data_IF_662370259666
#
_entry.id   IF_662370259666
#
_cell.length_a   1.000
_cell.length_b   1.000
_cell.length_c   1.000
_cell.angle_alpha   90.00
_cell.angle_beta   90.00
_cell.angle_gamma   90.00
#
_symmetry.space_group_name_H-M   'P 1'
#
loop_
_entity.id
_entity.type
_entity.pdbx_description
1 polymer ?
#
# COMPACT_ATOMS: atom_id res chain seq x y z
N UNK A 1 7.23 26.14 21.94
CA UNK A 1 6.27 25.97 22.59
C UNK A 1 5.76 24.33 22.00
N UNK A 2 5.13 23.35 22.77
CA UNK A 2 4.65 22.19 22.31
C UNK A 2 3.07 22.05 23.03
N UNK A 3 2.63 21.74 21.92
CA UNK A 3 1.10 21.54 21.94
C UNK A 3 0.73 19.75 21.88
N UNK A 4 0.28 19.26 22.82
CA UNK A 4 -0.26 18.42 23.24
C UNK A 4 -1.69 18.06 23.22
N UNK A 5 -2.12 16.87 22.21
CA UNK A 5 -3.97 17.15 21.69
C UNK A 5 -4.28 15.65 22.76
N UNK A 6 -5.46 15.33 23.40
CA UNK A 6 -5.90 14.57 23.79
C UNK A 6 -7.40 14.31 24.15
N UNK A 7 -7.63 13.01 24.46
CA UNK A 7 -9.06 12.79 24.44
C UNK A 7 -9.48 12.58 26.32
N UNK A 8 -10.11 13.51 27.01
CA UNK A 8 -10.81 13.04 28.11
C UNK A 8 -11.61 12.67 28.42
N UNK A 9 -12.12 11.66 29.36
CA UNK A 9 -13.11 10.91 29.38
C UNK A 9 -13.55 11.77 30.93
N UNK A 10 -14.24 12.73 31.08
CA UNK A 10 -14.62 13.44 31.96
C UNK A 10 -15.55 12.94 33.11
N UNK A 11 -15.26 12.62 34.45
CA UNK A 11 -15.91 11.56 35.57
C UNK A 11 -17.41 12.18 36.10
N UNK A 12 -18.04 11.00 35.47
CA UNK A 12 -19.51 10.89 36.26
C UNK A 12 -20.05 9.58 36.83
N UNK A 13 -20.64 9.69 37.89
CA UNK A 13 -21.50 8.64 38.19
C UNK A 13 -23.00 8.62 37.49
N UNK A 14 -23.70 7.71 37.04
CA UNK A 14 -24.74 7.83 35.81
C UNK A 14 -24.58 9.43 34.95
N UNK A 15 -25.55 10.06 35.37
CA UNK A 15 -25.54 11.41 34.61
C UNK A 15 -25.04 12.42 35.92
N UNK A 16 -25.03 12.81 36.90
CA UNK A 16 -24.13 13.28 37.80
C UNK A 16 -22.58 13.56 37.60
N UNK A 17 -22.11 14.73 37.29
CA UNK A 17 -20.89 15.07 37.41
C UNK A 17 -20.36 14.80 38.77
N UNK A 18 -18.84 13.93 38.43
CA UNK A 18 -18.13 14.21 39.96
C UNK A 18 -17.09 15.19 39.74
N UNK A 19 -17.47 15.82 39.91
CA UNK A 19 -16.66 17.54 40.42
C UNK A 19 -15.35 17.31 40.75
N UNK A 20 -15.22 15.87 42.31
CA UNK A 20 -14.33 16.57 42.70
C UNK A 20 -12.98 15.41 42.07
N UNK A 21 -13.66 14.50 40.84
CA UNK A 21 -12.81 13.46 40.18
C UNK A 21 -12.27 14.67 39.10
N UNK A 22 -12.91 15.58 38.63
CA UNK A 22 -12.67 16.33 37.58
C UNK A 22 -11.41 17.09 37.84
N UNK A 23 -11.76 17.95 38.83
CA UNK A 23 -10.50 18.81 39.63
C UNK A 23 -8.98 17.87 39.66
N UNK A 24 -9.58 16.74 40.18
CA UNK A 24 -8.29 15.86 40.56
C UNK A 24 -7.31 15.57 39.16
N UNK A 25 -8.25 15.19 38.23
CA UNK A 25 -7.83 15.32 36.74
C UNK A 25 -7.04 15.97 36.10
N UNK A 26 -7.72 17.19 36.34
CA UNK A 26 -7.49 18.39 35.58
C UNK A 26 -6.29 19.61 36.18
N UNK A 27 -6.42 19.56 37.61
CA UNK A 27 -5.30 20.49 38.75
C UNK A 27 -3.87 19.37 39.23
N UNK A 28 -4.58 18.19 39.75
CA UNK A 28 -3.21 17.38 39.31
C UNK A 28 -2.59 16.40 38.53
N UNK A 29 -3.59 15.41 38.06
CA UNK A 29 -2.56 14.07 37.47
C UNK A 29 -2.67 15.41 36.12
N UNK A 30 -3.12 15.98 35.01
CA UNK A 30 -2.74 16.12 33.97
C UNK A 30 -1.40 17.29 34.13
N UNK A 31 -1.46 18.65 35.03
CA UNK A 31 -0.22 19.34 35.42
C UNK A 31 1.14 17.90 35.48
N UNK A 32 1.43 17.16 36.09
CA UNK A 32 1.75 16.27 36.41
C UNK A 32 2.15 15.07 35.34
N UNK A 33 1.46 15.14 34.59
CA UNK A 33 1.45 14.25 33.04
C UNK A 33 2.21 15.49 32.24
N UNK A 34 2.26 16.71 31.92
CA UNK A 34 2.69 17.64 31.37
C UNK A 34 4.27 17.79 31.90
N UNK A 35 4.10 18.03 33.23
CA UNK A 35 5.85 17.93 34.04
C UNK A 35 6.68 17.41 33.23
N UNK A 36 6.03 15.59 33.75
CA UNK A 36 6.69 14.59 33.53
C UNK A 36 7.19 13.73 32.09
N UNK A 37 6.28 14.19 31.02
CA UNK A 37 6.12 13.48 29.87
C UNK A 37 6.69 15.16 28.25
N UNK A 38 6.06 16.23 28.65
CA UNK A 38 5.96 17.09 28.03
C UNK A 38 7.45 18.67 28.45
N UNK A 39 7.90 18.03 29.47
CA UNK A 39 9.34 19.06 29.74
C UNK A 39 10.68 18.10 29.24
N UNK A 40 11.26 19.01 28.95
CA UNK A 40 12.74 18.63 28.52
C UNK A 40 13.51 17.77 29.69
N UNK A 41 13.39 18.53 31.10
CA UNK A 41 14.30 18.38 31.72
C UNK A 41 13.89 17.24 32.46
N UNK A 42 12.53 16.83 32.19
CA UNK A 42 12.04 15.06 32.93
C UNK A 42 12.53 14.07 32.10
N UNK A 43 12.23 13.88 30.81
CA UNK A 43 12.43 13.16 29.83
C UNK A 43 14.10 12.53 29.51
N UNK A 44 14.95 11.52 29.66
CA UNK A 44 15.70 11.33 29.20
C UNK A 44 16.20 11.63 27.79
N UNK A 45 17.28 12.95 27.90
CA UNK A 45 17.79 13.57 26.95
C UNK A 45 18.41 12.85 25.45
N UNK A 46 19.22 11.72 26.57
CA UNK A 46 19.95 10.74 25.71
C UNK A 46 18.96 10.11 24.71
N UNK A 47 18.01 9.10 24.83
CA UNK A 47 16.85 8.62 24.40
C UNK A 47 16.23 9.65 23.37
N UNK A 48 15.67 10.79 23.85
CA UNK A 48 15.44 12.26 22.80
C UNK A 48 16.03 12.08 21.87
N UNK A 49 17.28 12.25 21.96
CA UNK A 49 18.46 12.80 20.90
C UNK A 49 18.48 11.67 19.98
N UNK A 50 18.59 10.16 20.30
CA UNK A 50 19.02 9.44 19.50
C UNK A 50 17.67 8.88 18.99
N UNK A 51 16.59 8.97 19.46
CA UNK A 51 14.88 8.83 18.64
C UNK A 51 15.31 10.47 17.39
N UNK A 52 15.39 11.24 17.37
CA UNK A 52 15.73 12.43 16.74
C UNK A 52 16.56 12.14 16.06
N UNK A 53 17.91 11.81 15.96
CA UNK A 53 18.99 11.95 14.95
C UNK A 53 18.40 10.11 14.00
N UNK A 54 18.18 9.54 14.61
CA UNK A 54 17.28 8.27 13.99
C UNK A 54 16.50 8.19 13.45
N UNK A 55 15.32 9.35 13.41
CA UNK A 55 14.37 9.70 12.08
C UNK A 55 15.12 10.69 11.19
N UNK A 56 16.00 11.23 11.36
CA UNK A 56 16.92 12.61 10.82
C UNK A 56 17.75 10.97 9.72
N UNK A 57 18.34 10.39 9.87
CA UNK A 57 19.36 9.54 9.39
C UNK A 57 18.43 9.11 8.28
N UNK A 58 17.09 8.35 9.03
CA UNK A 58 16.04 7.34 8.25
C UNK A 58 15.48 8.71 6.95
N UNK A 59 15.33 9.71 7.39
CA UNK A 59 14.81 10.74 6.68
C UNK A 59 15.94 11.02 5.23
N UNK A 60 17.16 11.25 5.53
CA UNK A 60 18.30 11.14 5.03
C UNK A 60 18.50 10.25 3.91
N UNK A 61 18.28 9.03 4.04
CA UNK A 61 18.89 7.83 3.98
C UNK A 61 17.55 7.58 2.57
N UNK A 62 16.00 8.04 2.97
CA UNK A 62 15.48 8.00 1.78
C UNK A 62 15.08 9.04 1.14
N UNK A 63 15.74 9.96 1.33
CA UNK A 63 15.80 11.24 0.20
C UNK A 63 17.15 10.65 -0.64
N UNK A 64 18.32 10.10 -0.08
CA UNK A 64 19.26 9.64 -1.29
C UNK A 64 18.83 8.61 -2.85
N UNK A 65 17.61 8.30 -1.99
CA UNK A 65 17.24 6.56 -2.86
C UNK A 65 17.33 7.11 -4.18
N UNK A 66 16.26 8.44 -4.94
CA UNK A 66 16.50 8.66 -5.85
C UNK A 66 18.11 9.10 -6.37
N UNK A 67 19.07 9.88 -5.57
CA UNK A 67 19.89 10.03 -6.10
C UNK A 67 21.15 8.41 -6.32
N UNK A 68 20.97 7.81 -5.66
CA UNK A 68 20.99 6.37 -6.04
C UNK A 68 20.93 5.37 -6.97
N UNK A 69 20.01 6.09 -7.46
CA UNK A 69 19.22 5.05 -8.84
C UNK A 69 18.34 3.89 -7.65
N UNK A 70 18.04 3.90 -6.80
CA UNK A 70 17.30 3.06 -5.80
C UNK A 70 16.02 3.42 -5.62
N UNK A 71 14.79 2.09 -5.34
CA UNK A 71 13.56 2.21 -4.69
C UNK A 71 13.53 1.66 -3.28
N UNK A 72 14.63 0.87 -2.77
CA UNK A 72 14.61 0.50 -1.65
C UNK A 72 16.41 0.08 -0.85
N UNK A 73 16.41 0.75 0.16
CA UNK A 73 17.85 0.11 0.73
C UNK A 73 17.13 -0.59 2.10
N UNK A 74 18.14 -1.67 2.33
CA UNK A 74 17.65 -2.54 3.56
C UNK A 74 19.07 -2.67 4.34
N UNK A 75 19.37 -1.91 5.26
CA UNK A 75 20.69 -1.81 6.27
C UNK A 75 20.79 -3.42 6.55
N UNK A 76 22.28 -3.63 6.57
CA UNK A 76 23.02 -4.45 7.26
C UNK A 76 22.92 -4.46 9.07
N UNK A 77 22.51 -5.94 8.95
CA UNK A 77 21.94 -5.87 10.77
C UNK A 77 20.79 -5.47 11.42
N UNK A 78 19.76 -5.51 9.91
CA UNK A 78 18.21 -5.19 10.52
C UNK A 78 17.57 -6.59 10.23
N UNK A 79 16.44 -6.44 11.36
CA UNK A 79 15.68 -7.12 12.31
C UNK A 79 14.40 -7.13 11.66
N UNK A 80 14.20 -8.00 10.54
CA UNK A 80 12.96 -7.99 9.62
C UNK A 80 12.09 -8.91 10.24
N UNK A 81 11.93 -10.16 10.72
CA UNK A 81 11.15 -10.89 10.89
C UNK A 81 10.35 -10.24 12.19
N UNK A 82 8.75 -10.11 12.81
CA UNK A 82 8.30 -9.52 13.81
C UNK A 82 7.88 -10.77 14.90
N UNK A 83 7.63 -10.46 15.68
CA UNK A 83 7.06 -11.29 16.97
C UNK A 83 6.01 -12.97 16.89
N UNK A 84 4.90 -12.07 15.69
CA UNK A 84 3.66 -12.72 14.97
C UNK A 84 3.12 -12.16 14.40
N UNK A 85 2.26 -12.48 13.69
CA UNK A 85 1.20 -11.97 12.57
C UNK A 85 0.41 -10.58 13.15
N UNK A 86 0.28 -10.44 14.27
CA UNK A 86 -0.16 -9.36 14.93
C UNK A 86 0.42 -8.61 15.87
N UNK A 87 1.70 -8.96 16.28
CA UNK A 87 2.43 -7.80 16.67
C UNK A 87 3.39 -7.54 15.82
N UNK A 88 3.62 -6.42 16.16
CA UNK A 88 4.60 -5.52 15.13
C UNK A 88 5.90 -5.23 15.87
N UNK A 89 6.32 -5.49 17.09
CA UNK A 89 7.41 -5.80 17.82
C UNK A 89 8.68 -7.02 17.07
N UNK A 90 9.95 -6.12 17.17
CA UNK A 90 10.94 -7.50 16.50
C UNK A 90 10.90 -8.88 16.94
N UNK A 91 11.58 -9.60 16.35
CA UNK A 91 11.52 -11.06 16.72
C UNK A 91 13.19 -10.89 17.69
N UNK A 92 12.92 -10.95 19.00
CA UNK A 92 14.39 -11.01 19.78
C UNK A 92 14.94 -12.13 20.59
N UNK A 93 15.04 -13.12 19.08
CA UNK A 93 15.16 -14.61 19.96
C UNK A 93 16.99 -14.70 19.39
N UNK A 94 17.31 -15.21 20.15
CA UNK A 94 19.07 -15.71 19.98
C UNK A 94 19.43 -16.77 18.72
N UNK A 95 18.61 -16.99 18.17
CA UNK A 95 18.08 -17.60 16.83
C UNK A 95 17.54 -16.97 15.32
N UNK A 96 17.55 -15.54 15.75
CA UNK A 96 17.08 -14.19 14.71
C UNK A 96 18.06 -14.18 13.67
N UNK A 97 18.24 -14.15 12.25
CA UNK A 97 18.41 -14.18 11.29
C UNK A 97 18.87 -12.68 10.84
N UNK A 98 19.67 -12.27 11.20
CA UNK A 98 19.65 -10.47 11.18
C UNK A 98 20.67 -10.20 9.45
N UNK A 99 19.62 -9.44 8.40
CA UNK A 99 19.82 -9.16 7.66
C UNK A 99 20.98 -8.44 6.94
N UNK A 100 21.78 -9.31 6.07
CA UNK A 100 23.03 -8.92 5.42
C UNK A 100 23.16 -9.46 4.07
N UNK A 101 23.29 -7.84 3.20
CA UNK A 101 23.23 -7.70 2.01
C UNK A 101 24.35 -8.89 1.52
N UNK A 102 24.29 -8.85 0.36
CA UNK A 102 24.65 -10.06 -0.91
C UNK A 102 26.10 -9.13 -1.27
N UNK A 103 27.18 -9.37 -1.72
CA UNK A 103 28.62 -8.41 -2.07
C UNK A 103 27.93 -7.43 -3.22
N UNK A 104 27.17 -8.09 -4.32
CA UNK A 104 26.69 -7.35 -5.73
C UNK A 104 25.68 -6.55 -5.63
N UNK A 105 25.11 -6.49 -4.39
CA UNK A 105 24.30 -5.65 -4.02
C UNK A 105 24.58 -4.32 -2.78
N UNK A 106 25.41 -4.47 -2.40
CA UNK A 106 25.88 -4.04 -1.45
C UNK A 106 26.23 -2.10 -1.66
N UNK A 107 24.96 -0.89 -0.63
CA UNK A 107 25.79 -0.05 -1.40
C UNK A 107 26.10 0.73 0.21
N UNK A 108 26.92 1.87 0.17
CA UNK A 108 27.09 2.51 1.31
C UNK A 108 26.43 4.00 1.46
N UNK A 109 26.40 4.35 2.54
CA UNK A 109 25.54 5.52 2.22
C UNK A 109 26.24 6.55 3.63
N UNK A 110 26.82 7.12 3.68
CA UNK A 110 27.00 8.03 4.82
C UNK A 110 25.83 9.10 5.66
N UNK A 111 25.31 9.17 6.69
CA UNK A 111 24.30 9.33 7.31
C UNK A 111 24.71 10.29 8.01
N UNK A 112 23.82 11.41 8.54
CA UNK A 112 24.69 12.46 9.41
C UNK A 112 24.74 12.50 10.52
N UNK A 113 23.90 11.22 11.10
CA UNK A 113 24.53 11.19 12.67
C UNK A 113 24.87 9.76 12.89
N UNK A 114 24.89 8.59 12.36
CA UNK A 114 25.21 7.20 12.85
C UNK A 114 26.37 6.98 11.40
N UNK A 115 26.94 8.14 10.34
CA UNK A 115 27.94 7.84 9.60
C UNK A 115 27.92 6.92 8.50
N UNK A 116 28.93 6.29 8.08
CA UNK A 116 28.78 5.32 7.30
C UNK A 116 28.11 3.70 7.47
N UNK A 117 27.46 3.54 6.74
CA UNK A 117 26.18 2.58 6.52
C UNK A 117 26.44 1.91 5.53
N UNK A 118 25.87 -0.11 5.46
CA UNK A 118 26.23 -0.86 4.39
C UNK A 118 25.03 -1.60 4.47
N UNK A 119 24.31 -1.41 3.37
CA UNK A 119 23.23 -2.39 3.18
C UNK A 119 22.81 -2.83 1.63
N UNK A 120 21.95 -3.74 1.51
CA UNK A 120 21.74 -3.89 -0.29
C UNK A 120 20.56 -2.80 -0.67
N UNK A 121 21.13 -2.42 -1.87
CA UNK A 121 20.49 -1.10 -2.49
C UNK A 121 19.47 -2.13 -3.43
N UNK A 122 18.22 -2.11 -3.61
CA UNK A 122 17.06 -2.62 -4.96
C UNK A 122 17.32 -1.02 -5.99
N UNK A 123 17.60 -1.36 -6.84
CA UNK A 123 17.90 -0.40 -7.59
C UNK A 123 16.36 -0.33 -8.65
N UNK A 124 16.11 0.74 -9.16
CA UNK A 124 15.62 0.94 -10.23
C UNK A 124 15.09 0.16 -11.47
N UNK A 125 13.73 -0.46 -11.52
CA UNK A 125 13.59 -1.21 -12.60
C UNK A 125 12.71 -2.68 -11.82
N UNK A 126 12.71 -3.87 -12.39
CA UNK A 126 12.23 -5.02 -12.04
C UNK A 126 12.93 -5.42 -11.09
N UNK A 127 12.54 -5.55 -9.85
CA UNK A 127 13.38 -6.61 -8.65
C UNK A 127 12.12 -7.97 -7.95
N UNK A 128 12.52 -9.25 -8.38
CA UNK A 128 11.92 -10.37 -8.15
C UNK A 128 13.07 -11.00 -6.45
N UNK A 129 12.25 -11.45 -5.28
CA UNK A 129 12.24 -11.88 -4.33
C UNK A 129 12.00 -13.46 -4.38
N UNK A 130 12.45 -14.51 -4.57
CA UNK A 130 12.53 -15.40 -4.91
C UNK A 130 13.41 -16.60 -3.97
N UNK A 131 12.81 -18.05 -3.78
CA UNK A 131 13.25 -18.73 -2.96
C UNK A 131 11.95 -19.95 -2.37
N UNK A 132 12.54 -20.88 -2.16
CA UNK A 132 11.20 -21.98 -1.35
C UNK A 132 10.13 -21.20 -0.05
N UNK A 133 9.46 -22.24 -0.07
CA UNK A 133 8.52 -21.63 0.92
C UNK A 133 9.06 -21.52 2.17
N UNK A 134 8.73 -20.47 3.23
CA UNK A 134 8.85 -20.55 4.38
C UNK A 134 10.47 -19.66 4.48
N UNK A 135 11.66 -19.17 3.59
CA UNK A 135 12.55 -18.35 3.58
C UNK A 135 13.07 -17.19 3.77
N UNK A 136 11.52 -16.38 4.18
CA UNK A 136 11.69 -14.66 4.39
C UNK A 136 10.98 -14.07 3.38
N UNK A 137 11.24 -14.35 2.20
CA UNK A 137 10.35 -13.65 1.35
C UNK A 137 9.60 -12.52 1.38
N UNK A 138 8.43 -12.92 1.76
CA UNK A 138 7.69 -12.24 2.47
C UNK A 138 7.53 -11.42 3.28
N UNK A 139 8.49 -12.02 4.31
CA UNK A 139 9.22 -11.26 5.45
C UNK A 139 10.41 -9.84 4.90
N UNK A 140 10.38 -10.12 3.87
CA UNK A 140 11.53 -8.88 3.75
C UNK A 140 10.62 -7.94 2.54
N UNK A 141 10.14 -8.54 1.82
CA UNK A 141 8.76 -7.22 0.81
C UNK A 141 8.17 -6.65 2.03
N UNK A 142 7.66 -7.24 3.14
CA UNK A 142 6.76 -6.66 4.64
C UNK A 142 7.42 -5.24 5.04
N UNK A 143 8.67 -5.67 4.87
CA UNK A 143 9.47 -4.50 5.88
C UNK A 143 9.94 -3.04 4.38
N UNK A 144 10.10 -3.85 3.62
CA UNK A 144 10.08 -2.44 2.28
C UNK A 144 8.65 -2.18 2.02
N UNK A 145 7.43 -3.34 2.24
CA UNK A 145 6.61 -2.24 2.50
C UNK A 145 6.02 -1.34 3.87
N UNK A 146 6.66 -1.14 4.29
CA UNK A 146 6.64 -0.38 5.85
C UNK A 146 7.81 0.41 5.49
N UNK A 147 9.13 0.14 5.10
CA UNK A 147 10.23 1.13 4.39
C UNK A 147 9.48 2.62 3.95
N UNK A 148 8.20 2.39 3.69
CA UNK A 148 7.56 3.92 3.09
C UNK A 148 7.57 4.74 4.72
N UNK A 149 7.69 4.07 5.74
CA UNK A 149 7.30 5.02 7.30
C UNK A 149 8.95 5.01 7.76
N UNK A 150 9.20 6.01 9.36
CA UNK A 150 10.35 5.98 9.93
C UNK A 150 9.75 4.70 10.88
N UNK A 151 10.79 4.03 11.34
CA UNK A 151 10.33 3.35 12.58
C UNK A 151 11.71 3.67 13.64
N UNK A 152 10.65 3.61 14.69
CA UNK A 152 11.54 3.65 15.95
C UNK A 152 12.39 3.61 16.37
N UNK A 153 13.88 3.90 17.25
CA UNK A 153 14.93 2.90 17.74
C UNK A 153 14.50 1.63 18.66
N UNK A 154 15.36 0.51 18.02
CA UNK A 154 14.93 -0.49 18.59
C UNK A 154 13.63 -1.93 17.71
N UNK A 155 13.47 -0.69 16.73
CA UNK A 155 12.33 -1.81 15.97
C UNK A 155 12.86 -2.75 14.66
N UNK A 156 14.35 -2.63 14.15
CA UNK A 156 15.18 -3.24 13.81
C UNK A 156 15.05 -3.58 12.27
N UNK A 157 14.04 -2.48 11.97
CA UNK A 157 13.81 -1.63 10.55
C UNK A 157 14.02 -0.31 9.80
N UNK A 158 14.78 0.33 11.01
CA UNK A 158 15.26 1.50 10.85
C UNK A 158 16.23 1.70 9.86
N UNK A 159 17.02 1.32 9.71
CA UNK A 159 17.58 1.36 8.09
C UNK A 159 17.16 0.13 7.02
N UNK A 160 15.74 0.78 7.13
CA UNK A 160 15.04 -0.43 5.80
C UNK A 160 14.33 0.81 5.40
N UNK A 161 14.26 1.38 4.67
CA UNK A 161 13.79 2.68 3.96
C UNK A 161 13.04 2.18 2.68
N UNK A 162 12.23 2.75 2.48
CA UNK A 162 11.70 2.58 0.65
C UNK A 162 11.34 4.00 0.31
N UNK A 163 11.19 4.11 -1.38
CA UNK A 163 10.61 5.40 -1.50
C UNK A 163 8.94 5.45 -1.35
N UNK A 164 8.95 6.89 -0.99
CA UNK A 164 7.93 7.18 -0.04
C UNK A 164 6.00 7.01 -0.69
N UNK A 165 6.44 6.87 -2.27
CA UNK A 165 5.08 6.59 -2.99
C UNK A 165 5.19 5.24 -3.14
N UNK A 166 5.82 4.20 -2.81
CA UNK A 166 5.82 2.55 -3.16
C UNK A 166 4.35 2.54 -2.84
N UNK A 167 3.41 2.02 -3.56
CA UNK A 167 2.25 1.39 -3.44
C UNK A 167 2.15 -0.41 -3.55
N UNK A 168 1.67 -0.65 -2.35
CA UNK A 168 1.88 -2.34 -2.91
C UNK A 168 0.47 -2.71 -3.59
N UNK A 169 0.33 -3.81 -4.34
CA UNK A 169 -1.18 -3.88 -5.32
C UNK A 169 -1.18 -5.41 -4.67
N UNK A 170 -2.36 -5.62 -4.57
CA UNK A 170 -3.40 -6.81 -4.52
C UNK A 170 -4.24 -7.23 -4.64
N UNK A 171 -4.87 -8.38 -4.63
CA UNK A 171 -6.19 -8.53 -5.23
C UNK A 171 -7.62 -8.05 -4.17
N UNK A 172 -8.44 -7.33 -4.80
CA UNK A 172 -9.29 -6.47 -3.83
C UNK A 172 -10.84 -6.86 -4.63
N UNK A 173 -10.97 -8.23 -4.68
CA UNK A 173 -12.72 -9.21 -5.08
C UNK A 173 -13.97 -7.90 -4.10
N UNK A 174 -14.48 -7.80 -5.45
CA UNK A 174 -15.91 -7.47 -5.07
C UNK A 174 -15.54 -5.81 -4.44
N UNK A 175 -14.39 -5.05 -4.59
CA UNK A 175 -14.43 -3.71 -4.47
C UNK A 175 -15.17 -2.85 -5.48
N UNK A 176 -15.64 -1.56 -5.37
CA UNK A 176 -15.54 -0.60 -6.47
C UNK A 176 -14.94 0.03 -7.51
N UNK A 177 -14.99 0.01 -8.56
CA UNK A 177 -14.19 0.48 -9.46
C UNK A 177 -15.01 1.72 -10.09
N UNK A 178 -14.17 3.11 -10.69
CA UNK A 178 -15.07 4.20 -11.14
C UNK A 178 -14.26 4.87 -11.97
N UNK A 179 -14.64 4.67 -13.55
CA UNK A 179 -14.14 5.47 -14.39
C UNK A 179 -12.52 5.59 -14.72
N UNK A 180 -12.22 4.54 -14.66
CA UNK A 180 -10.31 3.98 -14.81
C UNK A 180 -10.02 3.47 -15.83
N UNK A 181 -9.59 3.99 -16.54
CA UNK A 181 -9.10 3.07 -17.63
C UNK A 181 -7.95 2.10 -17.63
N UNK A 182 -8.60 0.55 -17.45
CA UNK A 182 -7.69 -0.44 -17.67
C UNK A 182 -7.49 -1.38 -18.95
N UNK A 183 -7.26 -0.40 -19.89
CA UNK A 183 -7.04 -1.17 -21.36
C UNK A 183 -6.07 -1.65 -21.40
N UNK A 184 -4.57 -1.05 -20.44
CA UNK A 184 -3.21 -1.40 -20.44
C UNK A 184 -3.32 -3.01 -19.76
N UNK A 185 -4.64 -3.72 -19.22
CA UNK A 185 -4.50 -4.86 -18.80
C UNK A 185 -5.60 -5.79 -19.20
N UNK A 186 -6.77 -5.09 -19.73
CA UNK A 186 -8.06 -5.38 -19.48
C UNK A 186 -8.80 -4.84 -21.18
N UNK A 187 -9.09 -5.57 -22.20
CA UNK A 187 -9.63 -5.10 -23.12
C UNK A 187 -10.04 -6.59 -23.62
N UNK A 188 -11.55 -5.65 -24.61
CA UNK A 188 -12.89 -6.80 -25.45
C UNK A 188 -13.64 -7.76 -24.34
N UNK A 189 -13.66 -7.09 -23.06
CA UNK A 189 -15.12 -7.53 -22.41
C UNK A 189 -16.42 -8.32 -22.88
N UNK A 190 -16.70 -9.17 -22.47
CA UNK A 190 -18.09 -9.32 -22.88
C UNK A 190 -19.28 -8.35 -23.34
N UNK A 191 -20.47 -8.30 -23.65
CA UNK A 191 -21.35 -7.46 -24.13
C UNK A 191 -20.50 -6.02 -24.63
N UNK A 192 -19.61 -6.08 -25.01
CA UNK A 192 -19.09 -4.83 -25.24
C UNK A 192 -18.45 -3.58 -24.17
N UNK A 193 -18.45 -3.83 -23.17
CA UNK A 193 -18.32 -3.17 -22.11
C UNK A 193 -17.04 -2.45 -22.39
N UNK A 194 -16.80 -0.92 -22.31
CA UNK A 194 -15.91 -0.33 -22.70
C UNK A 194 -14.66 -0.55 -21.67
N UNK A 195 -13.53 -0.19 -21.62
CA UNK A 195 -12.31 -0.02 -20.89
C UNK A 195 -11.64 0.56 -21.20
N UNK A 196 -11.81 2.25 -21.25
CA UNK A 196 -10.85 3.42 -20.98
C UNK A 196 -11.86 3.96 -20.17
N UNK A 197 -12.97 4.02 -19.43
CA UNK A 197 -13.46 4.37 -18.63
C UNK A 197 -14.26 3.65 -17.46
N UNK A 198 -13.67 2.15 -17.13
CA UNK A 198 -14.15 0.76 -16.74
C UNK A 198 -14.94 1.30 -15.52
N UNK A 199 -16.17 1.09 -14.90
CA UNK A 199 -16.87 0.50 -13.76
C UNK A 199 -17.18 0.17 -13.57
N UNK A 200 -17.62 -0.85 -12.14
CA UNK A 200 -18.29 -1.53 -11.92
C UNK A 200 -18.60 -1.39 -9.82
N UNK A 201 -19.36 -1.95 -9.79
CA UNK A 201 -19.59 -2.74 -8.36
C UNK A 201 -19.11 -3.88 -7.54
N UNK A 202 -18.86 -4.28 -8.48
CA UNK A 202 -18.33 -6.09 -7.97
C UNK A 202 -17.00 -5.78 -9.04
N UNK A 203 -15.72 -5.69 -8.64
CA UNK A 203 -14.55 -5.96 -9.42
C UNK A 203 -14.08 -7.38 -9.00
N UNK A 204 -14.25 -8.19 -10.25
CA UNK A 204 -13.22 -9.27 -10.18
C UNK A 204 -11.82 -9.42 -9.34
N UNK A 205 -10.97 -10.35 -8.93
CA UNK A 205 -9.15 -10.12 -8.96
C UNK A 205 -8.65 -9.82 -9.34
N UNK A 206 -8.51 -9.81 -10.55
CA UNK A 206 -7.80 -9.42 -11.84
C UNK A 206 -8.29 -7.82 -12.43
N UNK A 207 -9.56 -7.41 -12.24
CA UNK A 207 -9.92 -6.01 -12.55
C UNK A 207 -9.45 -5.38 -11.68
N UNK A 208 -9.93 -5.65 -10.25
CA UNK A 208 -9.26 -4.85 -8.78
C UNK A 208 -8.16 -4.28 -9.12
N UNK A 209 -7.00 -5.38 -9.65
CA UNK A 209 -5.38 -5.07 -9.47
C UNK A 209 -5.10 -4.22 -10.95
N UNK A 210 -5.83 -4.71 -12.26
CA UNK A 210 -5.82 -3.87 -13.02
C UNK A 210 -5.95 -2.14 -13.31
N UNK A 211 -7.19 -1.98 -12.13
CA UNK A 211 -7.11 -0.75 -11.50
C UNK A 211 -7.06 -0.29 -10.32
N UNK A 212 -6.34 -0.91 -9.80
CA UNK A 212 -5.43 -0.31 -8.30
C UNK A 212 -3.76 -0.08 -9.15
N UNK A 213 -3.62 -0.81 -10.20
CA UNK A 213 -2.45 -0.29 -11.12
C UNK A 213 -2.38 1.07 -11.72
N UNK A 214 -3.21 1.30 -12.32
CA UNK A 214 -3.91 2.53 -12.96
C UNK A 214 -3.93 3.30 -11.93
N UNK A 215 -4.67 3.27 -11.18
CA UNK A 215 -5.12 4.16 -9.61
C UNK A 215 -3.88 4.69 -9.20
N UNK A 216 -2.63 3.65 -9.01
CA UNK A 216 -1.55 4.07 -8.61
C UNK A 216 -0.42 5.04 -8.97
N UNK A 217 -0.69 4.51 -10.44
CA UNK A 217 0.23 5.45 -11.48
C UNK A 217 -0.44 6.47 -11.41
N UNK A 218 -1.79 7.11 -11.52
CA UNK A 218 -2.03 8.70 -11.75
C UNK A 218 -1.66 9.44 -10.61
N UNK A 219 -1.75 8.81 -9.37
CA UNK A 219 -1.43 9.48 -8.16
C UNK A 219 0.35 9.83 -7.99
N UNK A 220 0.78 9.35 -8.93
CA UNK A 220 2.55 9.17 -9.12
C UNK A 220 3.47 8.09 -8.21
N UNK A 221 2.85 7.21 -8.10
CA UNK A 221 3.30 5.88 -7.14
C UNK A 221 4.24 5.87 -8.18
N UNK A 222 5.84 5.79 -7.58
CA UNK A 222 7.32 5.82 -8.43
C UNK A 222 7.80 3.82 -8.70
N UNK A 223 7.02 3.41 -7.38
CA UNK A 223 7.56 1.69 -7.01
C UNK A 223 5.79 0.86 -6.78
N UNK A 224 5.85 -0.15 -7.60
CA UNK A 224 5.05 -0.91 -7.07
C UNK A 224 5.32 -2.54 -6.27
N UNK A 225 4.26 -2.76 -5.51
CA UNK A 225 4.75 -4.33 -4.39
C UNK A 225 4.30 -5.06 -4.91
N UNK A 226 4.52 -5.87 -4.91
CA UNK A 226 3.44 -7.66 -5.47
C UNK A 226 3.80 -8.72 -4.81
N UNK A 227 3.17 -9.38 -3.98
CA UNK A 227 3.59 -10.98 -3.54
C UNK A 227 2.90 -11.81 -4.05
N UNK A 228 3.10 -12.77 -4.59
CA UNK A 228 2.29 -13.79 -5.75
C UNK A 228 1.01 -14.19 -5.00
N UNK A 229 1.50 -14.75 -3.92
CA UNK A 229 0.52 -15.32 -2.84
C UNK A 229 -0.78 -14.46 -2.20
N UNK A 230 -0.94 -13.37 -2.75
CA UNK A 230 -2.14 -12.21 -2.58
C UNK A 230 -2.72 -11.56 -3.73
N UNK A 231 -1.71 -12.21 -4.59
CA UNK A 231 -2.23 -11.70 -6.01
C UNK A 231 -3.35 -12.72 -6.99
N UNK A 232 -4.28 -12.05 -7.71
CA UNK A 232 -5.19 -13.03 -8.55
C UNK A 232 -3.59 -13.68 -9.87
N UNK A 233 -3.91 -15.22 -9.94
CA UNK A 233 -2.68 -16.08 -10.33
C UNK A 233 -2.87 -15.56 -12.27
N UNK A 234 -4.30 -15.59 -12.71
CA UNK A 234 -4.46 -14.81 -14.00
C UNK A 234 -4.07 -14.08 -14.29
N UNK A 235 -3.86 -12.81 -13.69
CA UNK A 235 -3.35 -11.71 -13.75
C UNK A 235 -1.65 -11.55 -13.75
N UNK A 236 -1.34 -12.38 -12.88
CA UNK A 236 0.62 -12.37 -12.99
C UNK A 236 0.86 -12.98 -14.38
N UNK A 237 0.14 -14.05 -14.32
CA UNK A 237 1.20 -14.57 -15.58
C UNK A 237 -0.02 -15.52 -16.71
N UNK A 238 0.32 -16.20 -17.83
CA UNK A 238 -0.45 -16.98 -18.72
C UNK A 238 -0.03 -18.05 -19.20
N UNK A 239 -0.51 -19.23 -18.36
CA UNK A 239 -0.07 -20.35 -18.84
C UNK A 239 0.22 -20.64 -20.65
N UNK A 240 1.35 -21.13 -20.92
CA UNK A 240 1.00 -21.18 -22.25
C UNK A 240 0.20 -22.77 -23.21
N UNK A 241 0.04 -23.46 -22.28
CA UNK A 241 -1.16 -24.04 -22.58
C UNK A 241 -2.64 -23.61 -22.54
N UNK A 242 -2.35 -22.78 -21.88
CA UNK A 242 -4.10 -21.89 -21.66
C UNK A 242 -4.11 -21.33 -22.92
N UNK A 243 -2.96 -20.49 -23.64
CA UNK A 243 -2.98 -20.05 -24.53
C UNK A 243 -3.27 -20.77 -25.91
N UNK A 244 -2.68 -21.82 -25.66
CA UNK A 244 -3.32 -23.13 -26.84
C UNK A 244 -4.42 -23.42 -26.62
N UNK A 245 -5.38 -23.66 -25.71
CA UNK A 245 -6.74 -23.80 -25.46
C UNK A 245 -8.13 -23.14 -25.86
N UNK A 246 -7.41 -21.82 -25.32
CA UNK A 246 -8.23 -20.73 -25.54
C UNK A 246 -7.81 -19.60 -26.24
N UNK A 247 -8.77 -19.54 -27.43
CA UNK A 247 -7.73 -18.28 -28.53
C UNK A 247 -7.45 -16.58 -27.72
N UNK A 248 -6.88 -16.09 -27.98
CA UNK A 248 -6.16 -14.69 -28.03
C UNK A 248 -7.29 -13.85 -27.82
N UNK A 249 -7.96 -14.31 -28.77
CA UNK A 249 -9.58 -13.06 -28.94
C UNK A 249 -10.81 -13.44 -27.85
N UNK A 250 -10.64 -14.43 -27.28
CA UNK A 250 -11.63 -14.96 -25.98
C UNK A 250 -10.68 -14.90 -24.85
N UNK A 251 -9.69 -13.94 -24.36
CA UNK A 251 -9.06 -14.10 -23.21
C UNK A 251 -8.76 -12.57 -23.18
N UNK A 252 -9.69 -11.84 -22.37
CA UNK A 252 -9.62 -10.32 -22.34
C UNK A 252 -8.50 -9.77 -21.72
N UNK A 253 -7.84 -10.13 -20.99
CA UNK A 253 -6.75 -10.22 -19.88
C UNK A 253 -5.24 -10.24 -20.43
N UNK A 254 -4.72 -9.19 -20.97
CA UNK A 254 -3.25 -8.99 -20.76
C UNK A 254 -2.23 -9.28 -19.34
N UNK A 255 -1.29 -10.26 -19.26
CA UNK A 255 -0.86 -10.18 -18.35
C UNK A 255 0.02 -9.75 -17.55
N UNK A 256 0.36 -9.18 -15.86
CA UNK A 256 1.08 -8.36 -15.62
C UNK A 256 2.54 -8.72 -16.50
N UNK A 257 2.90 -9.91 -16.71
CA UNK A 257 4.43 -9.97 -16.84
C UNK A 257 4.62 -9.43 -18.32
N UNK A 258 3.78 -9.37 -18.88
CA UNK A 258 3.72 -8.44 -20.75
C UNK A 258 4.12 -6.97 -20.40
N UNK A 259 3.70 -6.13 -18.94
CA UNK A 259 3.33 -5.34 -18.94
C UNK A 259 4.60 -4.58 -17.75
N UNK A 260 5.13 -5.41 -17.39
CA UNK A 260 5.78 -4.89 -16.12
C UNK A 260 7.23 -4.45 -16.03
N UNK A 261 7.59 -4.63 -17.50
CA UNK A 261 9.18 -4.26 -18.59
C UNK A 261 8.39 -2.27 -19.12
N UNK A 262 7.24 -2.50 -19.01
CA UNK A 262 6.59 -1.25 -19.85
C UNK A 262 6.40 0.01 -18.67
N UNK A 263 6.27 -0.52 -17.53
CA UNK A 263 5.53 0.35 -16.67
C UNK A 263 7.19 1.11 -16.29
N UNK A 264 7.80 0.14 -16.11
CA UNK A 264 9.60 0.73 -15.60
C UNK A 264 9.58 1.65 -17.34
N UNK A 265 10.21 1.43 -18.09
CA UNK A 265 10.54 2.11 -19.42
C UNK A 265 9.52 3.21 -19.75
N UNK A 266 8.31 3.01 -20.08
CA UNK A 266 7.18 3.77 -20.36
C UNK A 266 6.80 5.01 -19.35
N UNK A 267 6.99 5.02 -17.58
CA UNK A 267 6.15 5.62 -16.77
C UNK A 267 7.49 5.64 -15.69
N UNK A 268 8.90 5.06 -16.13
CA UNK A 268 9.65 5.24 -14.89
C UNK A 268 8.85 4.50 -13.30
N UNK A 269 8.05 3.74 -13.23
CA UNK A 269 7.64 3.26 -12.08
C UNK A 269 8.24 1.59 -11.96
N UNK A 270 8.72 1.52 -10.84
CA UNK A 270 10.02 0.29 -10.60
C UNK A 270 8.51 -0.93 -10.21
N UNK A 271 9.55 -2.24 -10.35
CA UNK A 271 8.32 -3.32 -9.23
C UNK A 271 9.56 -4.01 -8.54
N UNK A 272 8.35 -4.47 -7.02
CA UNK A 272 9.21 -5.48 -6.44
C UNK A 272 8.38 -6.66 -6.17
N UNK A 273 8.61 -7.79 -6.76
CA UNK A 273 7.91 -8.91 -6.87
C UNK A 273 8.78 -10.44 -5.76
N UNK A 274 7.35 -10.49 -4.85
CA UNK A 274 7.89 -11.75 -4.76
C UNK A 274 7.05 -12.73 -5.12
N UNK A 275 8.13 -13.97 -5.65
CA UNK A 275 7.85 -14.87 -6.75
C UNK A 275 8.14 -16.30 -5.96
N UNK A 276 7.35 -17.47 -6.16
CA UNK A 276 7.43 -18.67 -5.51
C UNK A 276 6.77 -19.90 -6.87
N UNK A 277 5.77 -19.40 -7.76
CA UNK A 277 5.43 -19.96 -8.67
C UNK A 277 5.63 -19.79 -10.18
N UNK A 278 5.73 -17.87 -10.38
CA UNK A 278 5.79 -17.85 -11.68
C UNK A 278 7.25 -17.31 -12.46
N UNK A 279 7.74 -18.44 -12.93
CA UNK A 279 9.13 -18.22 -14.11
C UNK A 279 8.82 -17.75 -14.94
N UNK A 280 8.09 -17.20 -15.57
CA UNK A 280 8.09 -16.05 -16.26
C UNK A 280 8.74 -14.80 -16.61
N UNK A 281 9.03 -14.09 -15.34
CA UNK A 281 9.11 -12.91 -14.56
C UNK A 281 10.79 -13.16 -15.02
N UNK A 282 11.22 -13.68 -14.92
CA UNK A 282 12.85 -14.56 -15.19
C UNK A 282 13.73 -13.64 -16.42
N UNK A 283 12.49 -13.48 -17.47
CA UNK A 283 12.81 -12.82 -18.78
C UNK A 283 12.90 -11.56 -18.43
N UNK A 284 12.18 -10.83 -17.63
CA UNK A 284 11.81 -9.08 -17.25
C UNK A 284 12.42 -8.76 -16.44
N UNK A 285 13.21 -9.52 -15.68
CA UNK A 285 13.47 -9.16 -14.51
C UNK A 285 15.02 -8.12 -14.87
N UNK A 286 15.40 -6.90 -13.60
CA UNK A 286 16.57 -6.56 -13.80
C UNK A 286 17.74 -7.26 -13.13
N UNK A 287 16.84 -7.22 -11.55
CA UNK A 287 17.43 -8.19 -10.57
C UNK A 287 16.82 -9.19 -9.89
N UNK A 288 17.20 -10.30 -9.26
CA UNK A 288 16.63 -11.06 -8.58
C UNK A 288 17.51 -11.88 -7.80
N UNK A 289 17.09 -11.73 -6.48
CA UNK A 289 17.41 -11.78 -5.08
C UNK A 289 16.99 -13.03 -4.66
N UNK A 290 17.70 -14.32 -4.41
CA UNK A 290 17.10 -15.67 -3.80
C UNK A 290 17.08 -15.33 -2.29
N UNK A 291 16.11 -15.70 -1.78
CA UNK A 291 15.94 -16.15 -0.21
C UNK A 291 16.64 -17.83 -0.03
N UNK A 292 17.26 -18.03 0.64
CA UNK A 292 17.36 -19.26 1.39
C UNK A 292 17.74 -19.45 3.13
N UNK A 293 16.90 -19.83 3.96
CA UNK A 293 17.54 -19.93 5.18
C UNK A 293 17.70 -18.31 5.85
N UNK A 294 16.62 -17.81 5.62
CA UNK A 294 16.25 -15.60 5.72
C UNK A 294 17.85 -14.95 5.13
N UNK A 295 18.49 -15.66 4.44
CA UNK A 295 19.81 -15.00 3.66
C UNK A 295 19.39 -14.51 2.31
N UNK A 296 19.55 -13.34 1.80
CA UNK A 296 19.39 -12.84 0.34
C UNK A 296 20.30 -13.71 -0.24
N UNK A 297 20.95 -13.79 -1.74
CA UNK A 297 21.54 -13.53 -2.58
C UNK A 297 21.28 -13.36 -3.67
N UNK A 298 22.61 -12.50 -4.53
CA UNK A 298 21.96 -12.22 -5.71
C UNK A 298 21.97 -13.60 -6.95
N UNK A 299 21.11 -13.73 -7.29
CA UNK A 299 20.47 -15.05 -8.55
C UNK A 299 20.17 -14.22 -10.28
N UNK A 300 20.72 -12.64 -9.92
CA UNK A 300 20.61 -12.78 -11.41
C UNK A 300 21.35 -13.23 -12.53
N UNK A 301 22.03 -13.31 -12.49
CA UNK A 301 22.88 -14.09 -13.70
C UNK A 301 22.32 -15.38 -13.73
N UNK A 302 22.22 -15.80 -12.94
CA UNK A 302 21.65 -17.77 -12.86
C UNK A 302 20.17 -17.12 -13.40
N UNK A 303 19.57 -16.89 -13.07
CA UNK A 303 17.77 -16.44 -13.26
C UNK A 303 18.01 -16.33 -15.00
N UNK A 304 19.01 -15.07 -15.78
CA UNK A 304 18.87 -14.89 -17.12
C UNK A 304 19.17 -16.40 -17.33
N UNK A 305 20.24 -16.88 -17.46
CA UNK A 305 20.94 -17.94 -17.78
C UNK A 305 19.73 -19.13 -18.13
N UNK A 306 19.03 -19.22 -16.76
CA UNK A 306 17.74 -20.15 -16.99
C UNK A 306 16.81 -19.72 -18.03
N UNK A 307 16.42 -18.00 -17.75
CA UNK A 307 15.43 -17.57 -18.83
C UNK A 307 16.01 -18.22 -20.47
N UNK A 308 17.14 -18.38 -20.71
CA UNK A 308 18.03 -18.54 -21.63
C UNK A 308 17.59 -19.99 -22.10
N UNK A 309 17.40 -20.73 -21.33
CA UNK A 309 17.55 -22.56 -21.64
C UNK A 309 16.22 -22.63 -21.63
N UNK A 310 15.04 -21.99 -21.02
CA UNK A 310 14.10 -22.28 -21.47
C UNK A 310 13.27 -21.15 -21.99
N UNK A 311 13.08 -20.61 -22.64
CA UNK A 311 12.52 -19.29 -23.03
C UNK A 311 10.96 -19.27 -22.83
N UNK A 312 10.11 -18.54 -22.05
CA UNK A 312 8.65 -17.96 -22.25
C UNK A 312 8.38 -17.17 -23.28
N UNK A 313 7.11 -17.76 -24.10
CA UNK A 313 6.65 -16.24 -25.17
C UNK A 313 6.03 -15.80 -24.30
N UNK A 314 6.44 -14.39 -23.91
CA UNK A 314 6.03 -13.25 -23.62
C UNK A 314 5.14 -12.96 -24.72
N UNK A 315 3.77 -12.46 -24.38
CA UNK A 315 3.09 -11.91 -25.27
C UNK A 315 3.13 -10.16 -25.50
N UNK A 316 3.93 -9.75 -26.50
CA UNK A 316 4.02 -8.51 -26.71
C UNK A 316 2.44 -7.85 -26.57
N UNK A 317 2.13 -6.78 -25.84
CA UNK A 317 0.47 -6.05 -26.07
C UNK A 317 0.38 -5.34 -27.14
N UNK A 318 -0.83 -5.53 -27.86
CA UNK A 318 -0.94 -5.20 -29.14
C UNK A 318 -1.03 -3.49 -28.98
N UNK A 319 -2.10 -2.87 -27.60
CA UNK A 319 -1.94 -1.49 -27.45
C UNK A 319 -1.02 -1.10 -26.47
N UNK A 320 0.23 -0.19 -26.92
CA UNK A 320 0.95 0.34 -25.83
C UNK A 320 0.30 0.86 -24.90
N UNK A 321 1.04 1.26 -23.29
CA UNK A 321 1.24 1.72 -22.52
C UNK A 321 0.37 3.21 -22.76
N UNK A 322 -0.85 3.23 -22.55
CA UNK A 322 -1.03 4.71 -23.01
C UNK A 322 -0.75 5.98 -22.02
N UNK A 323 -1.52 7.18 -22.69
CA UNK A 323 -0.23 9.00 -21.91
C UNK A 323 -0.90 8.74 -20.33
N UNK A 324 -0.09 9.24 -19.58
CA UNK A 324 -0.91 9.93 -18.17
C UNK A 324 -1.86 9.72 -17.75
N UNK A 325 -2.85 9.24 -17.34
CA UNK A 325 -4.11 8.98 -16.78
C UNK A 325 -4.38 10.48 -16.12
N UNK A 326 -5.57 11.01 -16.49
CA UNK A 326 -5.72 12.27 -15.74
C UNK A 326 -7.60 12.58 -15.58
N UNK A 327 -7.93 11.45 -15.06
CA UNK A 327 -9.29 11.51 -14.49
C UNK A 327 -9.75 12.72 -13.94
N UNK A 328 -10.42 13.25 -14.26
CA UNK A 328 -11.46 14.09 -13.44
C UNK A 328 -12.46 13.88 -12.76
N UNK A 329 -12.71 14.36 -11.71
CA UNK A 329 -13.72 14.17 -10.28
C UNK A 329 -14.40 15.61 -10.18
N UNK A 330 -15.54 15.69 -10.36
CA UNK A 330 -16.41 16.46 -9.74
C UNK A 330 -17.33 15.72 -8.49
N UNK A 331 -17.04 16.30 -7.36
CA UNK A 331 -18.05 16.01 -6.24
C UNK A 331 -19.13 16.86 -6.19
N UNK A 332 -20.32 15.92 -5.91
CA UNK A 332 -21.53 16.51 -6.57
C UNK A 332 -21.54 17.09 -5.28
N UNK A 333 -22.51 18.66 -5.25
CA UNK A 333 -22.53 19.76 -4.09
C UNK A 333 -23.71 19.07 -3.12
N UNK A 334 -24.11 18.24 -2.85
CA UNK A 334 -25.77 17.73 -2.07
C UNK A 334 -24.63 17.08 -1.36
N UNK A 335 -23.55 16.06 -1.31
CA UNK A 335 -22.74 15.18 -0.67
C UNK A 335 -22.33 16.46 0.66
N UNK A 336 -22.25 17.69 0.37
CA UNK A 336 -21.82 18.34 1.75
C UNK A 336 -22.84 18.69 2.69
N UNK A 337 -24.13 18.38 2.40
CA UNK A 337 -25.13 18.16 3.28
C UNK A 337 -25.24 17.27 4.42
N UNK A 338 -24.52 16.21 3.79
CA UNK A 338 -24.85 15.13 4.73
C UNK A 338 -23.45 15.01 5.79
N UNK A 339 -23.59 14.20 7.05
CA UNK A 339 -23.25 14.22 7.82
C UNK A 339 -21.68 13.67 7.11
N UNK A 340 -20.59 14.44 8.03
CA UNK A 340 -19.15 13.80 7.76
C UNK A 340 -18.92 12.48 7.70
N UNK A 341 -18.14 11.90 7.17
CA UNK A 341 -17.40 11.02 7.15
C UNK A 341 -16.56 10.44 8.14
N UNK A 342 -16.80 9.13 8.76
CA UNK A 342 -16.21 8.73 10.39
C UNK A 342 -15.45 7.87 10.34
N UNK A 343 -13.62 7.75 10.65
CA UNK A 343 -13.12 6.32 10.90
C UNK A 343 -14.05 5.72 11.86
N UNK A 344 -14.63 4.05 11.50
CA UNK A 344 -14.65 3.49 12.73
C UNK A 344 -13.82 2.56 13.07
N UNK A 345 -12.75 1.83 12.79
CA UNK A 345 -11.60 0.97 12.87
C UNK A 345 -10.72 1.48 11.30
N UNK A 346 -9.19 0.78 11.80
CA UNK A 346 -7.83 1.35 11.23
C UNK A 346 -8.27 1.24 9.80
N UNK A 347 -8.98 -0.02 9.16
CA UNK A 347 -9.86 -0.30 7.90
C UNK A 347 -10.93 -0.25 7.32
N UNK A 348 -11.69 0.86 8.48
CA UNK A 348 -13.19 1.28 7.93
C UNK A 348 -13.22 2.71 8.11
N UNK A 349 -14.35 3.33 7.14
CA UNK A 349 -14.69 4.64 7.50
C UNK A 349 -16.26 4.51 6.87
N UNK A 350 -17.00 4.93 7.98
CA UNK A 350 -18.59 4.97 7.80
C UNK A 350 -19.03 6.33 6.81
N UNK A 351 -19.15 5.96 5.55
CA UNK A 351 -19.65 8.00 4.81
C UNK A 351 -21.06 7.77 5.07
N UNK A 352 -21.44 9.55 5.60
CA UNK A 352 -22.59 9.67 6.13
C UNK A 352 -22.91 9.12 7.23
N UNK A 353 -22.89 9.00 7.46
CA UNK A 353 -23.51 8.46 9.20
C UNK A 353 -24.67 9.21 9.79
N UNK A 354 -25.81 7.99 10.12
CA UNK A 354 -27.24 8.19 10.06
C UNK A 354 -27.85 9.19 9.38
N UNK A 355 -27.69 9.30 8.09
CA UNK A 355 -28.77 9.52 6.79
C UNK A 355 -29.42 8.23 6.59
N UNK A 356 -30.59 8.40 6.76
CA UNK A 356 -31.55 7.07 6.25
C UNK A 356 -31.06 7.63 4.68
N UNK A 357 -30.53 6.23 4.27
CA UNK A 357 -29.91 6.25 2.97
C UNK A 357 -30.88 5.46 1.65
N UNK A 358 -32.35 5.75 1.70
CA UNK A 358 -33.53 5.41 0.90
C UNK A 358 -32.99 6.29 -0.24
N UNK A 359 -32.04 6.95 -1.14
CA UNK A 359 -31.82 7.52 -1.86
C UNK A 359 -30.44 7.53 -2.67
N UNK A 360 -29.69 6.51 -2.21
CA UNK A 360 -28.26 6.15 -3.20
C UNK A 360 -28.52 4.83 -3.22
N UNK A 361 -28.89 4.71 -3.96
CA UNK A 361 -28.98 3.32 -5.04
C UNK A 361 -27.92 3.07 -5.56
N UNK A 362 -27.34 2.42 -6.45
CA UNK A 362 -25.84 2.40 -7.60
C UNK A 362 -27.11 2.65 -8.60
N UNK A 363 -26.35 2.84 -9.56
CA UNK A 363 -26.90 2.82 -10.88
C UNK A 363 -27.58 1.95 -11.38
N UNK A 364 -28.61 1.14 -11.38
CA UNK A 364 -29.75 -0.25 -11.48
C UNK A 364 -29.63 0.01 -13.31
N UNK A 365 -28.84 -1.14 -13.79
CA UNK A 365 -29.04 -1.29 -14.51
C UNK A 365 -30.44 -1.82 -14.98
N UNK A 366 -31.68 -1.62 -15.80
CA UNK A 366 -32.62 -2.14 -15.71
C UNK A 366 -33.09 -3.20 -16.37
N UNK A 367 -32.97 -4.37 -15.89
CA UNK A 367 -33.51 -5.72 -16.47
C UNK A 367 -35.29 -5.87 -15.51
N UNK A 368 -35.58 -5.92 -16.23
CA UNK A 368 -37.30 -5.94 -16.12
C UNK A 368 -37.77 -7.21 -15.75
N UNK A 369 -38.24 -7.22 -13.95
CA UNK A 369 -39.33 -8.32 -13.45
C UNK A 369 -39.46 -8.29 -12.64
N UNK A 370 -40.70 -8.72 -12.19
CA UNK A 370 -41.90 -8.23 -11.37
C UNK A 370 -41.70 -8.33 -9.71
N UNK A 371 -42.21 -6.95 -9.36
CA UNK A 371 -42.78 -7.09 -8.16
C UNK A 371 -43.17 -7.84 -6.97
N UNK A 372 -42.81 -8.10 -5.86
CA UNK A 372 -43.98 -8.96 -4.59
C UNK A 372 -43.21 -7.63 -3.43
N UNK A 373 -43.93 -7.27 -3.14
CA UNK A 373 -43.63 -6.26 -1.67
C UNK A 373 -44.06 -7.61 -0.30
N UNK A 374 -42.43 -7.90 0.24
CA UNK A 374 -42.40 -8.34 1.61
C UNK A 374 -41.29 -7.46 2.36
N UNK A 375 -42.43 -6.58 3.07
CA UNK A 375 -40.98 -5.73 4.47
C UNK A 375 -40.50 -6.67 5.27
N UNK A 376 -39.04 -6.73 4.80
CA UNK A 376 -38.15 -7.23 5.47
C UNK A 376 -37.40 -6.16 6.16
N UNK A 377 -37.22 -5.85 7.58
CA UNK A 377 -36.02 -5.59 8.48
C UNK A 377 -34.69 -5.72 7.77
N UNK A 378 -34.63 -5.11 7.12
CA UNK A 378 -33.12 -4.80 6.81
C UNK A 378 -32.05 -3.89 7.33
N UNK A 379 -31.44 -4.22 7.90
CA UNK A 379 -30.28 -3.53 8.75
C UNK A 379 -29.90 -2.24 7.76
N UNK A 380 -30.14 -1.31 8.36
CA UNK A 380 -29.79 0.12 7.86
C UNK A 380 -28.19 0.32 7.32
N UNK A 381 -27.74 -0.14 6.13
CA UNK A 381 -26.66 -0.47 5.33
C UNK A 381 -26.18 0.96 4.95
N UNK A 382 -25.15 1.36 5.92
CA UNK A 382 -24.61 3.28 5.67
C UNK A 382 -23.39 2.57 5.14
N UNK A 383 -23.00 3.57 3.75
CA UNK A 383 -22.18 3.21 2.63
C UNK A 383 -20.74 3.29 3.44
N UNK A 384 -19.89 2.31 3.59
CA UNK A 384 -19.00 1.76 4.34
C UNK A 384 -17.33 2.01 3.20
N UNK A 385 -16.77 2.82 3.21
CA UNK A 385 -15.13 2.74 2.84
C UNK A 385 -14.65 1.59 3.84
N UNK A 386 -14.39 0.25 3.02
CA UNK A 386 -13.61 -0.65 3.44
C UNK A 386 -11.82 -0.62 2.85
N UNK A 387 -10.88 -0.46 3.92
CA UNK A 387 -9.69 -0.24 3.32
C UNK A 387 -9.14 -1.28 3.50
N UNK A 388 -9.56 -2.65 4.27
CA UNK A 388 -8.99 -4.14 4.61
C UNK A 388 -7.37 -4.34 3.33
N UNK A 389 -7.67 -3.74 2.34
CA UNK A 389 -6.60 -3.85 0.98
C UNK A 389 -5.49 -3.00 1.18
N UNK A 390 -5.76 -1.95 1.84
CA UNK A 390 -4.48 -0.91 1.81
C UNK A 390 -3.23 -1.45 2.98
N UNK A 391 -2.79 -2.75 2.90
CA UNK A 391 -1.67 -3.15 3.83
C UNK A 391 -0.93 -2.11 4.93
N UNK A 392 -0.25 -1.39 3.87
CA UNK A 392 0.43 0.11 4.22
C UNK A 392 -0.06 1.17 5.12
N UNK A 393 -1.49 1.28 5.62
CA UNK A 393 -2.19 1.60 6.62
C UNK A 393 -1.94 1.02 7.73
N UNK A 394 -0.98 1.99 8.64
CA UNK A 394 -0.32 1.05 10.40
C UNK A 394 -1.45 1.77 11.34
N UNK A 395 -2.37 2.79 11.13
CA UNK A 395 -3.09 3.96 12.63
C UNK A 395 -4.46 4.13 11.76
N UNK A 396 -4.81 3.56 12.85
CA UNK A 396 -6.38 4.40 12.96
C UNK A 396 -6.14 5.98 12.86
N UNK A 397 -5.73 7.02 13.22
CA UNK A 397 -5.38 8.71 13.12
C UNK A 397 -4.91 8.93 11.80
N UNK A 398 -4.07 7.54 10.32
CA UNK A 398 -4.87 7.60 9.32
C UNK A 398 -5.83 7.89 8.69
N UNK A 399 -6.41 6.53 8.78
CA UNK A 399 -8.07 6.76 8.72
C UNK A 399 -8.79 7.49 8.89
N UNK A 400 -8.71 8.08 10.00
CA UNK A 400 -9.61 9.74 10.74
C UNK A 400 -8.46 10.68 9.82
N UNK A 401 -7.56 10.77 9.27
CA UNK A 401 -7.24 12.07 8.13
C UNK A 401 -7.70 11.51 7.00
N UNK A 402 -7.71 10.25 6.26
CA UNK A 402 -8.54 9.98 5.09
C UNK A 402 -9.65 10.67 5.56
N UNK A 403 -10.64 10.18 6.53
CA UNK A 403 -11.85 10.75 7.08
C UNK A 403 -11.93 12.30 6.42
N UNK A 404 -11.18 12.39 7.30
CA UNK A 404 -11.11 14.63 7.31
C UNK A 404 -10.90 14.94 5.91
N UNK A 405 -10.20 14.46 5.17
CA UNK A 405 -9.74 14.89 3.58
C UNK A 405 -10.70 14.71 2.91
N UNK A 406 -11.59 13.39 2.98
CA UNK A 406 -12.62 13.24 2.56
C UNK A 406 -13.54 14.14 2.88
N UNK A 407 -13.94 14.54 3.69
CA UNK A 407 -14.82 15.52 4.25
C UNK A 407 -14.45 17.06 3.68
N UNK A 408 -13.05 17.42 3.25
CA UNK A 408 -12.93 18.64 2.71
C UNK A 408 -12.87 18.45 1.42
N UNK A 409 -12.87 17.20 0.63
CA UNK A 409 -12.95 17.23 -0.86
C UNK A 409 -14.51 17.75 -0.96
N UNK A 410 -15.73 17.35 0.39
CA UNK A 410 -16.88 17.48 0.04
C UNK A 410 -17.36 19.18 -0.22
N UNK A 411 -16.40 19.90 0.47
CA UNK A 411 -16.49 21.43 0.25
C UNK A 411 -16.42 21.92 -1.24
N UNK A 412 -15.37 21.13 -1.76
CA UNK A 412 -14.62 21.37 -3.18
C UNK A 412 -15.11 20.82 -4.38
N UNK A 413 -16.12 21.81 -5.05
CA UNK A 413 -17.18 21.43 -6.40
C UNK A 413 -16.34 21.80 -7.15
N UNK A 414 -15.37 22.59 -7.32
CA UNK A 414 -14.48 22.27 -8.82
C UNK A 414 -13.66 21.06 -9.17
N UNK A 415 -13.77 21.30 -10.86
CA UNK A 415 -13.32 20.04 -11.54
C UNK A 415 -11.86 20.23 -11.17
N UNK A 416 -11.46 18.90 -10.70
CA UNK A 416 -9.99 18.21 -10.70
C UNK A 416 -9.59 17.19 -10.69
N UNK A 417 -8.08 17.19 -10.61
CA UNK A 417 -7.79 15.58 -11.44
C UNK A 417 -7.48 15.04 -9.71
N UNK A 418 -7.71 13.33 -10.04
CA UNK A 418 -6.72 12.64 -8.94
C UNK A 418 -5.68 13.28 -8.26
N UNK A 419 -4.53 13.59 -9.20
CA UNK A 419 -3.12 13.88 -8.53
C UNK A 419 -3.31 15.16 -7.84
N UNK A 420 -4.82 16.41 -8.58
CA UNK A 420 -4.40 17.94 -7.97
C UNK A 420 -5.05 17.62 -6.51
N UNK A 421 -6.65 16.51 -6.60
CA UNK A 421 -7.17 16.30 -5.50
C UNK A 421 -6.08 15.37 -3.82
N UNK A 422 -4.56 15.09 -4.59
CA UNK A 422 -3.77 14.54 -3.34
C UNK A 422 -2.61 15.34 -3.21
N UNK A 423 -2.60 16.89 -3.97
CA UNK A 423 -1.49 17.50 -3.89
C UNK A 423 -1.87 18.57 -3.16
N UNK A 424 -2.77 18.72 -3.01
CA UNK A 424 -3.32 20.29 -2.65
C UNK A 424 -4.18 19.57 -1.39
#
# INVERSE_FOLDING_TARGET
MVEARLTAGLPAAGRTILASAAQRMFLETLPQLVERALMYRSVDSQTMHALAASVEDQEYLRSQLKLLSLVAFIGNGAVLPRVSGVSNMPLETNTVVRFRAPPELQVMVELPNQGTVVGMGIRQGVTLICGGGFNGKSTLLQAIERGVYNHAPGDGRELVVTDATATKIKAEEGRFVSSTDIRPFINNLPLGKTTDAFSTADASGSTSMAASIQEAVEVEASTLLFDEDTCATNFLVRDGRMQQLVSQDCEPITPLVSRVRELWEAKGVSSIMVIGGCGDYLDVADTVVSMHGYVPSDATEKAKAIAQCMPVVIEIPQIKYGPALNRTIIVPKELAAHKPPKAKTRWSIALFPSDKLSSLAPPTISDAGAATHERTDEPEVFPELDLTALDQLVSVSQTRAIASMLQLATQNTRRRTMRSLVSD
#
